data_IF_484620302780
#
_entry.id   IF_484620302780
#
_cell.length_a   1.000
_cell.length_b   1.000
_cell.length_c   1.000
_cell.angle_alpha   90.00
_cell.angle_beta   90.00
_cell.angle_gamma   90.00
#
_symmetry.space_group_name_H-M   'P 1'
#
loop_
_entity.id
_entity.type
_entity.pdbx_description
1 polymer ?
#
# COMPACT_ATOMS: atom_id res chain seq x y z
N UNK A 1 22.19 -14.95 21.73
CA UNK A 1 20.39 -14.67 21.74
C UNK A 1 19.71 -14.43 20.46
N UNK A 2 19.35 -15.37 19.58
CA UNK A 2 18.87 -14.41 18.29
C UNK A 2 17.55 -13.75 18.82
N UNK A 3 17.86 -12.26 18.30
CA UNK A 3 16.82 -11.14 18.32
C UNK A 3 15.58 -11.95 17.63
N UNK A 4 14.37 -12.01 18.28
CA UNK A 4 13.53 -12.96 17.85
C UNK A 4 13.01 -11.79 16.49
N UNK A 5 12.46 -11.68 15.66
CA UNK A 5 12.24 -10.67 14.69
C UNK A 5 10.93 -10.36 14.58
N UNK A 6 10.02 -11.04 15.41
CA UNK A 6 8.65 -10.79 16.15
C UNK A 6 8.39 -9.46 16.57
N UNK A 7 9.41 -8.73 17.69
CA UNK A 7 9.79 -7.78 17.97
C UNK A 7 9.48 -6.31 17.22
N UNK A 8 10.22 -6.66 15.91
CA UNK A 8 10.38 -5.60 14.63
C UNK A 8 9.34 -5.90 14.20
N UNK A 9 8.45 -6.67 13.97
CA UNK A 9 7.14 -6.32 12.94
C UNK A 9 5.74 -5.98 13.52
N UNK A 10 5.14 -5.39 12.66
CA UNK A 10 3.75 -5.14 12.60
C UNK A 10 2.62 -6.16 11.53
N UNK A 11 2.22 -6.72 12.63
CA UNK A 11 0.93 -7.54 11.81
C UNK A 11 -0.21 -6.83 11.67
N UNK A 12 -1.17 -7.54 10.88
CA UNK A 12 -2.88 -7.47 10.78
C UNK A 12 -3.08 -8.38 11.30
N UNK A 13 -4.37 -8.13 12.51
CA UNK A 13 -5.29 -9.16 12.76
C UNK A 13 -6.74 -8.86 12.03
N UNK A 14 -7.39 -10.09 11.97
CA UNK A 14 -8.24 -10.00 10.56
C UNK A 14 -9.70 -10.65 11.77
N UNK A 15 -10.78 -10.69 10.91
CA UNK A 15 -11.53 -11.13 11.10
C UNK A 15 -11.98 -10.71 13.18
N UNK A 16 -11.66 -9.47 13.57
CA UNK A 16 -12.25 -9.22 14.82
C UNK A 16 -13.83 -9.16 14.50
N UNK A 17 -14.10 -9.23 15.82
CA UNK A 17 -15.57 -9.14 16.36
C UNK A 17 -16.50 -7.59 16.15
N UNK A 18 -17.15 -7.38 15.22
CA UNK A 18 -17.59 -5.95 15.51
C UNK A 18 -17.91 -4.62 16.10
N UNK A 19 -18.36 -5.53 17.33
CA UNK A 19 -18.53 -4.56 18.37
C UNK A 19 -17.53 -4.01 19.48
N UNK A 20 -16.23 -4.83 18.49
CA UNK A 20 -14.84 -4.66 19.58
C UNK A 20 -14.39 -3.15 18.40
N UNK A 21 -14.13 -2.02 19.20
CA UNK A 21 -13.78 -0.85 18.97
C UNK A 21 -12.63 -0.14 19.10
N UNK A 22 -12.21 -0.60 20.45
CA UNK A 22 -10.53 -0.01 21.33
C UNK A 22 -9.54 -0.99 20.61
N UNK A 23 -8.24 -0.40 21.18
CA UNK A 23 -6.88 -1.17 21.28
C UNK A 23 -6.90 -1.76 22.29
N UNK A 24 -7.79 -1.61 23.54
CA UNK A 24 -7.37 -1.86 24.51
C UNK A 24 -8.48 -3.71 24.53
N UNK A 25 -9.39 -3.63 23.77
CA UNK A 25 -10.57 -4.86 23.93
C UNK A 25 -9.28 -6.06 22.78
N UNK A 26 -9.51 -5.25 21.70
CA UNK A 26 -7.74 -5.85 21.06
C UNK A 26 -6.93 -6.60 21.33
N UNK A 27 -6.25 -5.91 22.41
CA UNK A 27 -4.98 -6.20 23.37
C UNK A 27 -5.58 -7.52 23.90
N UNK A 28 -7.03 -7.13 24.62
CA UNK A 28 -7.52 -8.14 25.70
C UNK A 28 -7.84 -9.20 24.85
N UNK A 29 -8.75 -9.55 23.76
CA UNK A 29 -8.96 -10.63 23.13
C UNK A 29 -7.76 -11.72 22.37
N UNK A 30 -6.47 -10.82 21.89
CA UNK A 30 -5.18 -11.42 21.43
C UNK A 30 -4.49 -11.93 22.52
N UNK A 31 -4.49 -11.23 23.73
CA UNK A 31 -4.18 -12.11 25.24
C UNK A 31 -4.32 -13.24 25.15
N UNK A 32 -5.95 -13.47 24.92
CA UNK A 32 -6.92 -14.68 24.90
C UNK A 32 -6.43 -15.45 24.08
N UNK A 33 -6.33 -15.35 22.81
CA UNK A 33 -6.02 -16.42 21.54
C UNK A 33 -4.83 -16.31 21.54
N UNK A 34 -3.56 -16.12 22.41
CA UNK A 34 -1.85 -16.46 22.34
C UNK A 34 -1.56 -17.06 23.68
N UNK A 35 -2.35 -16.44 24.74
CA UNK A 35 -2.00 -16.81 26.24
C UNK A 35 -0.45 -15.71 26.47
N UNK A 36 -0.59 -14.62 25.50
CA UNK A 36 0.84 -13.92 26.06
C UNK A 36 0.48 -12.36 26.76
N UNK A 37 0.84 -12.57 28.21
CA UNK A 37 0.57 -11.06 28.53
C UNK A 37 0.00 -9.99 27.96
N UNK A 38 -1.25 -9.22 28.74
CA UNK A 38 -1.59 -8.37 27.88
C UNK A 38 -0.58 -7.02 27.69
N UNK A 39 0.35 -6.46 28.33
CA UNK A 39 1.52 -5.81 28.54
C UNK A 39 2.79 -5.98 27.37
N UNK A 40 2.83 -7.52 26.80
CA UNK A 40 3.92 -8.03 25.81
C UNK A 40 2.96 -7.89 24.82
N UNK A 41 1.33 -7.17 24.08
CA UNK A 41 0.37 -6.73 23.48
C UNK A 41 0.22 -5.51 22.96
N UNK A 42 1.03 -4.91 21.68
CA UNK A 42 0.61 -3.37 21.43
C UNK A 42 -0.72 -3.76 20.41
N UNK A 43 -1.37 -3.04 20.64
CA UNK A 43 -2.56 -2.80 18.99
C UNK A 43 -2.23 -1.52 19.24
N UNK A 44 -2.37 -0.70 17.75
CA UNK A 44 -2.27 0.56 17.07
C UNK A 44 -3.30 0.95 16.62
N UNK A 45 -4.25 -0.28 16.40
CA UNK A 45 -5.44 0.88 15.44
C UNK A 45 -6.53 -0.62 15.81
N UNK A 46 -7.77 0.01 15.02
CA UNK A 46 -9.07 -1.04 15.43
C UNK A 46 -9.84 -0.41 13.87
N UNK A 47 -10.25 -1.06 13.17
CA UNK A 47 -10.76 -0.15 12.08
C UNK A 47 -12.04 -1.23 11.16
N UNK A 48 -13.27 -0.95 10.91
CA UNK A 48 -14.27 -1.34 9.82
C UNK A 48 -13.62 -2.29 8.39
N UNK A 49 -13.78 -3.80 8.39
CA UNK A 49 -12.86 -4.20 7.71
C UNK A 49 -13.82 -3.60 6.00
N UNK A 50 -12.64 -3.73 5.12
CA UNK A 50 -13.49 -3.24 3.54
C UNK A 50 -14.00 -4.60 3.28
N UNK A 51 -15.24 -4.76 3.39
CA UNK A 51 -15.62 -5.66 2.68
C UNK A 51 -17.96 -5.89 3.12
N UNK A 52 -17.88 -4.75 2.39
CA UNK A 52 -19.88 -4.57 1.75
C UNK A 52 -20.42 -5.83 2.13
N UNK A 53 -20.37 -6.99 2.23
CA UNK A 53 -21.08 -7.95 1.76
C UNK A 53 -21.11 -8.83 3.26
N UNK A 54 -20.11 -8.55 4.01
CA UNK A 54 -19.86 -9.19 5.52
C UNK A 54 -21.07 -8.64 6.29
N UNK A 55 -22.04 -9.69 7.20
CA UNK A 55 -22.90 -9.47 7.97
C UNK A 55 -22.88 -10.75 8.78
N UNK A 56 -22.02 -10.31 9.77
CA UNK A 56 -21.99 -8.65 10.65
C UNK A 56 -20.88 -8.50 10.17
N UNK A 57 -20.51 -6.82 10.05
CA UNK A 57 -19.23 -6.48 9.77
C UNK A 57 -18.25 -6.61 11.00
N UNK A 58 -16.95 -7.00 10.20
CA UNK A 58 -15.61 -7.31 11.44
C UNK A 58 -14.46 -6.00 11.27
N UNK A 59 -13.74 -6.43 12.29
CA UNK A 59 -12.93 -5.30 12.50
C UNK A 59 -11.37 -6.40 12.07
N UNK A 60 -10.53 -4.94 11.45
CA UNK A 60 -9.22 -5.14 11.26
C UNK A 60 -8.54 -4.51 12.03
N UNK A 61 -7.11 -4.88 12.56
CA UNK A 61 -6.03 -4.32 13.95
C UNK A 61 -4.99 -4.53 13.50
N UNK A 62 -3.58 -3.45 13.55
CA UNK A 62 -2.36 -3.32 13.47
C UNK A 62 -1.89 -3.70 14.68
N UNK A 63 -0.97 -4.91 14.99
CA UNK A 63 -0.55 -5.04 15.98
C UNK A 63 0.50 -5.65 16.05
N UNK A 64 1.24 -5.43 17.48
CA UNK A 64 2.77 -5.74 17.49
C UNK A 64 2.97 -6.88 18.79
N UNK A 65 3.46 -7.83 18.85
CA UNK A 65 4.19 -8.31 19.85
C UNK A 65 5.73 -8.08 20.31
N UNK A 66 5.63 -7.64 21.47
CA UNK A 66 6.75 -7.58 22.59
C UNK A 66 7.69 -8.57 22.78
N UNK A 67 7.25 -9.89 22.85
CA UNK A 67 7.80 -10.63 23.40
C UNK A 67 6.83 -11.82 21.92
N UNK A 68 7.95 -12.80 21.47
CA UNK A 68 7.51 -13.58 20.60
C UNK A 68 6.32 -14.88 20.99
N UNK A 69 4.95 -14.83 20.25
CA UNK A 69 4.08 -16.13 20.76
C UNK A 69 4.65 -17.33 20.01
N UNK A 70 4.80 -17.67 21.21
CA UNK A 70 5.51 -19.63 20.99
C UNK A 70 4.39 -20.24 20.77
N UNK A 71 3.12 -19.81 20.84
CA UNK A 71 1.70 -20.28 20.68
C UNK A 71 1.58 -20.43 19.26
N UNK A 72 1.74 -19.21 18.42
CA UNK A 72 1.70 -19.02 17.01
C UNK A 72 2.76 -19.59 16.28
N UNK A 73 4.33 -19.23 16.64
CA UNK A 73 5.54 -19.91 16.11
C UNK A 73 5.21 -21.05 15.88
N UNK A 74 4.78 -22.08 17.04
CA UNK A 74 4.37 -24.10 17.44
C UNK A 74 2.96 -24.51 16.28
N UNK A 75 2.67 -23.21 15.06
CA UNK A 75 1.36 -23.74 14.24
C UNK A 75 2.07 -23.30 12.77
N UNK A 76 1.99 -24.60 12.48
CA UNK A 76 1.63 -24.40 10.81
C UNK A 76 1.24 -23.37 10.28
N UNK A 77 2.06 -22.29 9.71
CA UNK A 77 1.42 -21.55 9.09
C UNK A 77 0.45 -21.54 7.99
N UNK A 78 -0.66 -20.85 7.65
CA UNK A 78 -2.03 -21.27 6.54
C UNK A 78 -1.18 -21.13 5.33
N UNK A 79 -0.68 -19.83 5.42
CA UNK A 79 0.78 -19.83 4.11
C UNK A 79 1.73 -18.71 4.85
N UNK A 80 2.68 -18.97 3.88
CA UNK A 80 3.35 -18.16 4.37
C UNK A 80 3.61 -16.73 5.05
N UNK A 81 3.89 -16.13 6.56
CA UNK A 81 3.47 -15.19 6.91
C UNK A 81 1.89 -15.00 7.45
N UNK A 82 1.15 -15.85 7.71
CA UNK A 82 -0.08 -15.89 7.48
C UNK A 82 -0.74 -17.05 8.67
N UNK A 83 -0.81 -16.65 9.99
CA UNK A 83 -2.06 -18.03 11.05
C UNK A 83 -2.91 -17.52 11.10
N UNK A 84 -3.70 -18.63 11.50
CA UNK A 84 -5.00 -19.17 12.11
C UNK A 84 -5.09 -19.30 13.48
N UNK A 85 -5.76 -18.49 14.22
CA UNK A 85 -5.92 -18.49 16.13
C UNK A 85 -7.18 -18.80 15.97
N UNK A 86 -7.31 -20.04 16.99
CA UNK A 86 -8.71 -20.84 17.48
C UNK A 86 -8.72 -20.71 18.76
N UNK A 87 -9.98 -20.64 19.45
CA UNK A 87 -9.85 -21.21 20.70
C UNK A 87 -10.82 -22.14 20.77
N UNK A 88 -10.45 -23.11 22.00
CA UNK A 88 -11.38 -24.73 22.34
C UNK A 88 -12.17 -24.10 22.98
N UNK A 89 -13.04 -22.78 22.69
CA UNK A 89 -14.47 -22.88 23.78
C UNK A 89 -15.37 -21.77 22.74
N UNK A 90 -15.49 -22.32 21.07
CA UNK A 90 -16.31 -22.01 20.00
C UNK A 90 -16.12 -20.31 20.02
N UNK A 91 -15.27 -20.10 20.52
CA UNK A 91 -15.76 -17.91 20.83
C UNK A 91 -15.14 -17.35 18.67
N UNK A 92 -15.08 -18.10 18.22
CA UNK A 92 -14.62 -17.61 16.31
C UNK A 92 -13.16 -17.48 16.19
N UNK A 93 -12.97 -17.45 15.26
CA UNK A 93 -11.63 -17.68 14.50
C UNK A 93 -10.76 -16.42 14.24
N UNK A 94 -9.72 -16.33 14.28
CA UNK A 94 -8.63 -14.79 13.71
C UNK A 94 -7.77 -14.91 13.11
N UNK A 95 -7.64 -14.22 12.00
CA UNK A 95 -6.36 -14.45 11.46
C UNK A 95 -5.31 -13.37 11.66
N UNK A 96 -3.76 -13.89 11.74
CA UNK A 96 -3.28 -12.90 11.89
C UNK A 96 -1.85 -12.98 10.83
N UNK A 97 -1.90 -11.76 10.00
CA UNK A 97 -1.18 -12.29 8.89
C UNK A 97 0.29 -11.14 9.09
N UNK A 98 1.40 -10.86 8.56
CA UNK A 98 2.21 -10.48 8.10
C UNK A 98 2.64 -9.90 6.94
N UNK A 99 1.97 -10.13 5.84
CA UNK A 99 2.10 -9.61 4.51
C UNK A 99 1.12 -8.63 4.19
N UNK A 100 0.33 -8.06 4.60
CA UNK A 100 -0.92 -6.86 4.51
C UNK A 100 -1.39 -6.96 2.87
N UNK A 101 -1.93 -8.12 2.24
CA UNK A 101 -2.12 -8.19 1.02
C UNK A 101 -3.68 -8.15 1.03
N UNK A 102 -4.44 -7.17 -0.06
CA UNK A 102 -5.65 -6.99 0.00
C UNK A 102 -5.64 -5.64 0.53
N UNK A 103 -7.04 -5.22 0.71
CA UNK A 103 -7.27 -3.89 1.73
C UNK A 103 -6.92 -4.32 3.50
N UNK A 104 -6.54 -3.05 3.86
CA UNK A 104 -6.38 -2.95 5.12
C UNK A 104 -6.21 -1.52 5.80
N UNK A 105 -8.17 -1.19 6.35
CA UNK A 105 -8.05 -0.37 6.75
C UNK A 105 -7.01 0.40 8.18
N UNK A 106 -6.61 1.39 8.05
CA UNK A 106 -5.87 1.31 9.14
C UNK A 106 -6.19 2.39 10.72
N UNK A 107 -7.12 3.21 9.89
CA UNK A 107 -7.91 4.11 11.17
C UNK A 107 -9.62 3.43 10.72
N UNK A 108 -10.41 3.96 11.77
CA UNK A 108 -11.96 4.05 11.69
C UNK A 108 -12.32 5.54 12.11
N UNK A 109 -13.72 5.44 11.00
CA UNK A 109 -13.99 7.03 10.84
C UNK A 109 -15.29 6.83 11.33
N UNK A 110 -16.42 7.75 12.51
CA UNK A 110 -17.66 7.55 12.77
C UNK A 110 -18.28 8.03 11.39
N UNK A 111 -19.43 6.95 11.42
CA UNK A 111 -20.24 6.93 10.04
C UNK A 111 -21.04 8.33 9.43
N UNK A 112 -21.23 9.61 10.85
CA UNK A 112 -21.44 10.62 10.28
C UNK A 112 -20.40 11.86 10.01
N UNK A 113 -19.11 11.43 10.38
CA UNK A 113 -17.62 11.95 10.52
C UNK A 113 -16.91 11.46 9.40
N UNK A 114 -17.39 10.57 8.25
CA UNK A 114 -16.32 9.42 7.31
C UNK A 114 -16.66 10.53 5.87
N UNK A 115 -16.25 11.21 5.38
CA UNK A 115 -16.08 12.16 4.37
C UNK A 115 -15.05 11.48 3.12
N UNK A 116 -14.16 10.95 3.10
CA UNK A 116 -13.09 10.52 2.16
C UNK A 116 -12.05 8.91 2.51
N UNK A 117 -12.55 8.04 1.57
CA UNK A 117 -11.07 7.26 1.81
C UNK A 117 -9.96 7.84 0.73
N UNK A 118 -9.11 7.41 1.63
CA UNK A 118 -7.96 7.73 1.58
C UNK A 118 -7.07 6.08 0.88
N UNK A 119 -6.87 6.03 -0.37
CA UNK A 119 -6.34 4.75 -0.70
C UNK A 119 -4.63 4.05 -1.07
N UNK A 120 -4.28 3.99 -0.14
CA UNK A 120 -2.20 4.08 -0.50
C UNK A 120 -1.96 2.63 -1.20
N UNK A 121 -1.30 2.39 -2.35
CA UNK A 121 -1.01 1.66 -3.19
C UNK A 121 0.70 1.41 -3.42
N UNK A 122 1.00 0.13 -2.67
CA UNK A 122 2.79 0.24 -2.75
C UNK A 122 2.93 0.30 -3.76
N UNK A 123 4.59 0.38 -3.69
CA UNK A 123 5.29 -0.01 -5.07
C UNK A 123 5.72 -1.76 -5.35
N UNK A 124 6.74 -2.51 -6.50
CA UNK A 124 7.27 -3.81 -6.96
C UNK A 124 8.41 -3.70 -5.29
N UNK A 125 8.06 -5.04 -4.76
CA UNK A 125 9.12 -5.82 -3.69
C UNK A 125 9.19 -5.54 -2.82
N UNK A 126 7.92 -4.55 -2.26
CA UNK A 126 7.83 -3.60 -0.96
C UNK A 126 6.61 -4.39 -0.23
N UNK A 127 7.27 -4.30 0.96
CA UNK A 127 6.15 -4.42 2.12
C UNK A 127 5.00 -3.54 2.12
N UNK A 128 3.69 -3.96 2.01
CA UNK A 128 2.59 -3.06 2.00
C UNK A 128 2.26 -1.86 2.85
N UNK A 129 2.85 -2.87 4.53
CA UNK A 129 3.03 -1.68 5.54
C UNK A 129 4.11 -0.80 5.79
N UNK A 130 5.70 -1.95 5.85
CA UNK A 130 6.44 -1.45 5.77
C UNK A 130 7.27 -0.24 4.94
N UNK A 131 6.32 0.02 3.77
CA UNK A 131 6.54 0.99 2.38
C UNK A 131 6.19 2.18 2.67
N UNK A 132 5.40 2.87 3.85
CA UNK A 132 4.59 3.38 4.21
C UNK A 132 5.14 4.30 6.06
N UNK A 133 5.60 3.32 6.36
CA UNK A 133 6.18 3.54 8.15
C UNK A 133 7.54 4.28 7.98
N UNK A 134 7.99 4.98 8.74
CA UNK A 134 8.94 5.78 9.07
C UNK A 134 10.17 4.47 9.23
N UNK A 135 11.39 4.70 8.71
CA UNK A 135 12.34 4.10 9.08
C UNK A 135 12.63 3.26 10.77
N UNK A 136 12.38 4.15 11.78
CA UNK A 136 11.94 3.98 12.86
C UNK A 136 11.59 3.31 13.21
N UNK A 137 10.38 2.85 12.60
CA UNK A 137 9.09 2.27 12.82
C UNK A 137 8.11 2.39 14.19
N UNK A 138 8.45 3.76 14.33
CA UNK A 138 7.79 3.88 15.71
C UNK A 138 6.63 4.98 15.06
N UNK A 139 6.14 5.50 13.52
CA UNK A 139 5.27 6.30 13.06
C UNK A 139 4.84 5.67 11.66
N UNK A 140 3.37 5.68 11.42
CA UNK A 140 3.28 5.49 10.21
C UNK A 140 2.22 6.36 9.64
N UNK A 141 2.89 7.37 9.08
CA UNK A 141 2.17 8.70 8.96
C UNK A 141 0.73 8.40 7.76
N UNK A 142 0.62 7.61 7.31
CA UNK A 142 -0.99 6.92 6.81
C UNK A 142 -1.84 6.66 7.79
N UNK A 143 -1.63 6.29 9.24
CA UNK A 143 -2.47 5.39 10.19
C UNK A 143 -2.69 6.77 11.31
N UNK A 144 -0.99 7.34 11.66
CA UNK A 144 -1.41 8.22 13.14
C UNK A 144 -1.37 9.32 12.36
N UNK A 145 -0.69 10.39 11.07
CA UNK A 145 -0.59 11.54 10.66
C UNK A 145 -2.33 11.48 9.81
N UNK A 146 -2.28 11.62 8.43
CA UNK A 146 -3.47 11.68 7.84
C UNK A 146 -4.71 12.05 9.10
N UNK A 147 -5.64 10.92 9.78
CA UNK A 147 -6.72 11.52 10.53
C UNK A 147 -6.37 12.54 11.21
N UNK A 148 -5.17 13.23 11.87
CA UNK A 148 -4.53 13.96 12.94
C UNK A 148 -5.13 15.00 12.32
N UNK A 149 -4.36 14.98 11.20
CA UNK A 149 -4.24 16.60 9.96
C UNK A 149 -5.67 16.22 9.38
N UNK A 150 -6.58 15.48 8.66
CA UNK A 150 -7.70 15.47 8.06
C UNK A 150 -8.65 14.53 8.37
N UNK A 151 -9.32 15.36 9.51
CA UNK A 151 -10.17 14.82 10.10
C UNK A 151 -11.33 13.94 8.93
N UNK A 152 -11.78 13.25 9.23
CA UNK A 152 -13.06 12.19 8.12
C UNK A 152 -12.87 11.28 7.16
N UNK A 153 -11.28 10.99 7.45
CA UNK A 153 -10.40 10.62 6.42
C UNK A 153 -10.42 9.44 7.08
N UNK A 154 -10.93 7.88 6.42
CA UNK A 154 -10.42 6.68 6.38
C UNK A 154 -9.20 6.37 5.66
N UNK A 155 -7.98 6.00 6.36
CA UNK A 155 -7.20 5.31 5.18
C UNK A 155 -6.75 4.12 5.42
N UNK A 156 -6.58 3.27 4.38
CA UNK A 156 -6.46 1.84 3.71
C UNK A 156 -5.24 1.47 2.77
N UNK A 157 -4.60 0.65 2.99
CA UNK A 157 -3.67 0.29 1.74
C UNK A 157 -3.84 -0.93 1.13
N UNK A 158 -3.59 -1.01 -0.02
CA UNK A 158 -3.91 -1.86 -0.96
C UNK A 158 -2.31 -2.54 -1.01
N UNK A 159 -2.52 -4.13 -0.44
CA UNK A 159 -0.97 -4.74 -0.71
C UNK A 159 -1.32 -5.87 -1.99
N UNK A 160 -0.22 -5.91 -2.66
CA UNK A 160 -0.50 -7.22 -3.30
C UNK A 160 1.22 -8.04 -3.46
N UNK A 161 1.16 -9.17 -3.59
CA UNK A 161 2.67 -9.94 -3.84
C UNK A 161 3.50 -9.72 -5.14
N UNK A 162 4.60 -8.85 -5.33
CA UNK A 162 4.94 -8.53 -5.79
C UNK A 162 6.53 -8.69 -5.77
N UNK A 163 7.16 -9.61 -4.94
CA UNK A 163 7.93 -10.28 -4.68
C UNK A 163 9.09 -10.65 -5.88
N UNK A 164 10.11 -10.04 -5.55
CA UNK A 164 11.49 -9.63 -6.94
C UNK A 164 12.18 -11.57 -6.62
N UNK A 165 12.53 -11.54 -5.72
CA UNK A 165 13.81 -12.94 -4.84
C UNK A 165 12.31 -14.09 -5.15
N UNK A 166 12.67 -15.20 -5.68
CA UNK A 166 11.86 -16.66 -5.36
C UNK A 166 10.37 -16.52 -5.96
N UNK A 167 10.01 -15.44 -6.33
CA UNK A 167 9.04 -15.28 -7.46
C UNK A 167 8.25 -16.66 -8.04
N UNK A 168 7.30 -17.06 -8.23
CA UNK A 168 6.47 -18.17 -8.86
C UNK A 168 5.59 -17.50 -9.55
N UNK A 169 5.20 -16.25 -9.49
CA UNK A 169 4.12 -14.98 -9.86
C UNK A 169 4.40 -14.55 -11.38
N UNK A 170 3.97 -15.01 -12.40
CA UNK A 170 4.09 -14.12 -13.82
C UNK A 170 2.90 -13.01 -13.98
N UNK A 171 2.38 -12.57 -12.92
CA UNK A 171 1.41 -11.35 -12.97
C UNK A 171 1.76 -9.89 -13.68
N UNK A 172 1.15 -9.84 -14.50
CA UNK A 172 1.51 -8.64 -15.46
C UNK A 172 1.16 -7.53 -14.56
N UNK A 173 1.24 -5.84 -14.51
CA UNK A 173 0.53 -5.15 -14.38
C UNK A 173 -0.71 -4.58 -14.46
N UNK A 174 -1.18 -5.33 -15.27
CA UNK A 174 -2.99 -5.45 -15.92
C UNK A 174 -3.33 -6.37 -15.06
N UNK A 175 -2.57 -7.68 -14.74
CA UNK A 175 -3.36 -8.76 -13.82
C UNK A 175 -3.65 -8.12 -12.40
N UNK A 176 -2.36 -7.35 -11.51
CA UNK A 176 -2.42 -6.67 -10.59
C UNK A 176 -3.64 -5.71 -10.47
N UNK A 177 -3.68 -4.55 -11.17
CA UNK A 177 -4.86 -3.72 -11.32
C UNK A 177 -6.41 -4.29 -11.85
N UNK A 178 -6.07 -5.52 -12.57
CA UNK A 178 -7.75 -6.26 -12.11
C UNK A 178 -8.03 -6.72 -11.05
N UNK A 179 -7.14 -7.38 -10.63
CA UNK A 179 -7.25 -7.56 -8.74
C UNK A 179 -7.87 -6.79 -7.98
N UNK A 180 -6.99 -5.66 -8.25
CA UNK A 180 -6.96 -3.98 -7.56
C UNK A 180 -9.07 -3.72 -7.77
N UNK A 181 -9.35 -3.50 -8.82
CA UNK A 181 -10.56 -3.67 -9.25
C UNK A 181 -11.69 -4.42 -8.34
N UNK A 182 -11.29 -5.78 -8.72
CA UNK A 182 -12.10 -6.83 -7.91
C UNK A 182 -12.24 -6.71 -6.47
N UNK A 183 -10.91 -5.91 -6.13
CA UNK A 183 -11.21 -6.24 -4.34
C UNK A 183 -12.05 -4.80 -4.18
N UNK A 184 -11.78 -3.54 -5.21
CA UNK A 184 -12.79 -2.29 -4.71
C UNK A 184 -13.73 -2.31 -5.17
N UNK A 185 -14.46 -3.18 -5.79
CA UNK A 185 -15.85 -4.11 -6.17
C UNK A 185 -16.54 -4.28 -4.97
N UNK A 186 -15.68 -5.80 -3.90
CA UNK A 186 -16.03 -6.69 -3.29
C UNK A 186 -16.10 -5.43 -1.93
N UNK A 187 -15.34 -4.28 -1.75
CA UNK A 187 -15.43 -3.52 -0.42
C UNK A 187 -16.36 -2.47 -1.11
N UNK A 188 -17.38 -2.71 -2.10
CA UNK A 188 -18.59 -1.45 -2.06
C UNK A 188 -18.14 -0.39 -3.05
N UNK A 189 -17.32 0.26 -3.93
CA UNK A 189 -17.19 1.71 -4.03
C UNK A 189 -17.42 1.51 -5.06
N UNK A 190 -18.14 0.50 -6.11
CA UNK A 190 -19.27 0.82 -6.58
C UNK A 190 -20.89 1.49 -6.14
N UNK A 191 -20.76 1.36 -4.77
CA UNK A 191 -22.34 1.54 -4.36
C UNK A 191 -22.88 3.04 -4.65
N UNK A 192 -23.59 3.38 -4.92
CA UNK A 192 -24.25 5.00 -4.20
C UNK A 192 -23.82 5.59 -2.98
N UNK A 193 -23.53 4.67 -2.01
CA UNK A 193 -22.72 5.30 -0.96
C UNK A 193 -21.09 4.90 -0.28
N UNK A 194 -21.06 4.74 -1.70
CA UNK A 194 -19.59 4.69 -1.48
C UNK A 194 -18.60 6.54 -1.03
N UNK A 195 -18.27 6.57 -0.22
CA UNK A 195 -17.69 7.84 -0.22
C UNK A 195 -16.76 7.91 -1.34
N UNK A 196 -16.00 9.43 -1.65
CA UNK A 196 -15.17 9.80 -2.54
C UNK A 196 -13.85 9.08 -2.13
N UNK A 197 -13.04 8.97 -2.78
CA UNK A 197 -12.23 8.72 -3.09
C UNK A 197 -10.64 9.18 -3.44
N UNK A 198 -9.22 9.35 -2.99
CA UNK A 198 -8.09 10.09 -2.82
C UNK A 198 -6.85 8.69 -3.18
N UNK A 199 -6.20 8.63 -4.02
CA UNK A 199 -5.51 7.65 -3.99
C UNK A 199 -3.78 8.13 -3.93
N UNK A 200 -3.13 7.01 -2.92
CA UNK A 200 -1.68 7.26 -2.69
C UNK A 200 -1.13 5.93 -3.65
N UNK A 201 -0.76 6.52 -4.93
CA UNK A 201 0.35 5.09 -5.95
C UNK A 201 1.45 5.60 -5.33
N UNK A 202 2.86 4.62 -4.88
CA UNK A 202 3.93 4.53 -4.67
C UNK A 202 4.38 4.03 -5.77
N UNK A 203 5.38 4.38 -6.67
CA UNK A 203 6.31 3.17 -7.99
C UNK A 203 5.03 2.30 -8.90
N UNK A 204 5.32 1.27 -8.82
CA UNK A 204 4.49 0.08 -8.97
C UNK A 204 3.00 0.35 -9.11
N UNK A 205 3.09 0.66 -8.26
CA UNK A 205 1.50 1.03 -7.54
C UNK A 205 0.40 2.40 -8.26
N UNK A 206 1.58 3.14 -8.69
CA UNK A 206 1.23 4.18 -9.45
C UNK A 206 0.58 3.52 -10.71
N UNK A 207 1.34 2.70 -11.06
CA UNK A 207 1.09 2.17 -12.20
C UNK A 207 -0.50 1.40 -12.37
N UNK A 208 -0.26 0.61 -11.44
CA UNK A 208 -1.50 -0.21 -11.21
C UNK A 208 -2.74 0.20 -10.70
N UNK A 209 -2.49 1.61 -10.77
CA UNK A 209 -4.00 2.58 -10.15
C UNK A 209 -4.11 3.23 -11.55
N UNK A 210 -3.08 3.68 -12.12
CA UNK A 210 -3.74 4.03 -14.04
C UNK A 210 -4.45 3.05 -14.54
N UNK A 211 -3.42 1.84 -14.65
CA UNK A 211 -4.56 0.89 -15.26
C UNK A 211 -5.63 0.32 -14.84
N UNK A 212 -6.02 0.31 -13.60
CA UNK A 212 -7.48 0.21 -13.25
C UNK A 212 -8.35 1.24 -13.36
N UNK A 213 -7.78 2.00 -13.53
CA UNK A 213 -8.84 2.92 -13.90
C UNK A 213 -8.63 3.04 -15.67
N UNK A 214 -8.27 2.76 -16.40
CA UNK A 214 -8.31 2.29 -18.27
C UNK A 214 -8.53 1.22 -17.71
N UNK A 215 -8.52 0.53 -17.32
CA UNK A 215 -9.64 -0.97 -17.69
C UNK A 215 -10.98 -0.80 -17.10
N UNK A 216 -10.84 0.01 -15.77
CA UNK A 216 -12.71 0.38 -15.33
C UNK A 216 -13.04 1.06 -16.44
N UNK A 217 -12.56 2.17 -16.94
CA UNK A 217 -12.93 3.05 -17.96
C UNK A 217 -13.72 2.24 -18.83
N UNK A 218 -13.04 1.16 -19.42
CA UNK A 218 -13.42 0.37 -20.34
C UNK A 218 -14.22 -0.82 -20.25
N UNK A 219 -14.56 -1.02 -19.32
CA UNK A 219 -15.62 -1.90 -18.50
C UNK A 219 -16.28 -2.28 -18.96
N UNK A 220 -17.18 -3.19 -19.20
CA UNK A 220 -18.88 -3.80 -20.21
C UNK A 220 -19.23 -4.28 -18.20
N UNK A 221 -18.70 -3.96 -17.18
CA UNK A 221 -19.69 -4.49 -16.15
C UNK A 221 -19.91 -3.02 -15.21
N UNK A 222 -21.07 -2.83 -14.91
CA UNK A 222 -21.75 -1.44 -14.42
C UNK A 222 -20.76 -1.52 -13.33
N UNK A 223 -20.84 -2.05 -12.22
CA UNK A 223 -20.36 -1.96 -10.92
C UNK A 223 -18.81 -1.63 -11.25
N UNK A 224 -18.01 -1.98 -12.11
CA UNK A 224 -16.29 -1.89 -12.42
C UNK A 224 -16.46 -0.75 -13.19
N UNK A 225 -17.09 -0.46 -13.95
CA UNK A 225 -16.95 1.16 -14.42
C UNK A 225 -17.50 2.23 -13.86
N UNK A 226 -18.15 1.86 -12.38
CA UNK A 226 -18.58 2.93 -11.41
C UNK A 226 -17.08 3.30 -10.62
N UNK A 227 -16.10 2.45 -10.27
CA UNK A 227 -15.46 2.52 -9.27
C UNK A 227 -14.69 3.82 -8.86
N UNK A 228 -14.22 4.31 -9.92
CA UNK A 228 -13.79 5.58 -10.08
C UNK A 228 -14.86 7.00 -10.26
N UNK A 229 -16.10 7.33 -10.43
CA UNK A 229 -17.01 8.05 -10.31
C UNK A 229 -16.55 8.92 -9.35
N UNK A 230 -16.09 8.82 -8.74
CA UNK A 230 -16.34 9.72 -7.31
C UNK A 230 -14.39 9.93 -6.59
N UNK A 231 -13.75 9.35 -7.79
CA UNK A 231 -12.13 9.61 -7.59
C UNK A 231 -12.53 11.38 -6.99
N UNK A 232 -11.18 12.10 -6.47
CA UNK A 232 -11.16 13.15 -6.16
C UNK A 232 -9.87 14.02 -6.74
N UNK A 233 -8.90 12.65 -6.38
CA UNK A 233 -7.45 13.10 -6.70
C UNK A 233 -6.57 11.77 -6.41
N UNK A 234 -5.63 12.02 -6.70
CA UNK A 234 -4.29 11.47 -6.19
C UNK A 234 -2.79 12.09 -5.80
N UNK A 235 -1.84 11.10 -5.42
CA UNK A 235 -1.04 11.85 -5.13
C UNK A 235 0.47 10.40 -5.75
N UNK A 236 1.57 11.12 -6.35
CA UNK A 236 1.89 9.76 -7.51
C UNK A 236 3.26 10.07 -6.83
N UNK A 237 3.81 8.65 -6.07
CA UNK A 237 5.22 8.97 -5.43
C UNK A 237 6.33 7.98 -6.66
N UNK A 238 7.08 8.76 -7.12
CA UNK A 238 7.79 7.90 -7.73
C UNK A 238 7.58 7.18 -9.24
N UNK A 239 6.31 8.03 -10.23
CA UNK A 239 5.77 6.40 -10.60
C UNK A 239 6.02 6.45 -11.88
N UNK A 240 7.13 5.49 -12.23
CA UNK A 240 7.62 5.05 -13.62
C UNK A 240 7.19 5.18 -14.87
N UNK A 241 6.42 6.67 -15.27
CA UNK A 241 5.62 6.91 -16.32
C UNK A 241 6.07 6.48 -17.37
N UNK A 242 7.58 6.71 -17.41
CA UNK A 242 8.67 6.42 -18.70
C UNK A 242 9.40 5.72 -18.29
N UNK A 243 9.06 4.94 -17.26
CA UNK A 243 10.16 3.99 -17.55
C UNK A 243 11.49 3.95 -15.98
N UNK A 244 12.03 3.15 -15.61
CA UNK A 244 12.64 3.00 -14.61
C UNK A 244 14.47 2.93 -15.03
N UNK A 245 15.69 3.03 -13.86
CA UNK A 245 16.51 2.33 -13.92
C UNK A 245 16.63 1.07 -13.41
N UNK A 246 16.30 -0.14 -14.27
CA UNK A 246 16.39 -1.71 -13.23
C UNK A 246 17.30 -2.29 -13.26
N UNK A 247 18.45 -1.88 -14.08
CA UNK A 247 19.55 -2.91 -14.57
C UNK A 247 20.22 -3.61 -13.96
N UNK A 248 20.06 -3.62 -12.91
CA UNK A 248 20.66 -4.11 -11.29
C UNK A 248 19.70 -5.31 -10.98
N UNK A 249 18.09 -5.08 -11.47
CA UNK A 249 17.47 -6.33 -11.30
C UNK A 249 17.53 -7.71 -11.98
N UNK A 250 18.09 -7.32 -13.41
CA UNK A 250 17.98 -8.64 -14.55
C UNK A 250 18.74 -9.94 -14.08
N UNK A 251 19.90 -10.18 -12.87
CA UNK A 251 20.37 -10.85 -12.70
C UNK A 251 19.30 -11.50 -11.23
N UNK A 252 18.55 -10.84 -10.98
CA UNK A 252 17.59 -11.23 -9.66
C UNK A 252 16.48 -11.85 -10.78
N UNK A 253 16.17 -11.58 -11.55
CA UNK A 253 14.36 -12.02 -12.61
C UNK A 253 14.69 -12.90 -13.58
N UNK A 254 16.19 -13.23 -14.04
CA UNK A 254 16.51 -13.79 -15.25
C UNK A 254 16.15 -15.33 -15.04
N UNK A 255 15.68 -15.39 -16.19
CA UNK A 255 14.91 -16.70 -16.90
C UNK A 255 13.62 -17.47 -15.50
N UNK A 256 12.55 -16.10 -14.59
CA UNK A 256 12.16 -16.05 -13.64
C UNK A 256 11.05 -15.35 -14.13
N UNK A 257 9.89 -16.47 -13.79
CA UNK A 257 8.27 -16.34 -14.28
C UNK A 257 7.93 -14.34 -14.29
N UNK A 258 8.72 -13.73 -13.24
CA UNK A 258 8.01 -12.22 -13.08
C UNK A 258 9.33 -11.60 -13.61
N UNK A 259 10.11 -12.09 -14.28
CA UNK A 259 10.90 -11.14 -15.66
C UNK A 259 10.14 -10.04 -16.59
N UNK A 260 9.59 -10.15 -17.15
CA UNK A 260 8.34 -9.76 -18.00
C UNK A 260 7.66 -8.13 -16.89
N UNK A 261 7.69 -8.54 -16.16
CA UNK A 261 6.67 -7.50 -15.31
C UNK A 261 8.23 -6.55 -14.80
N UNK A 262 9.58 -6.65 -14.70
CA UNK A 262 10.61 -5.60 -14.53
C UNK A 262 10.76 -5.60 -15.83
N UNK A 263 11.08 -6.10 -16.84
CA UNK A 263 10.92 -5.43 -18.19
C UNK A 263 10.04 -4.47 -18.77
N UNK A 264 8.53 -4.91 -18.46
CA UNK A 264 7.35 -3.94 -18.85
C UNK A 264 8.11 -2.10 -17.92
N UNK A 265 9.03 -1.97 -16.91
CA UNK A 265 9.50 -1.23 -15.98
C UNK A 265 10.51 -0.53 -16.66
N UNK A 266 11.60 -1.12 -17.66
CA UNK A 266 12.82 -0.65 -17.63
C UNK A 266 12.64 0.48 -18.80
N UNK A 267 13.44 1.56 -18.73
CA UNK A 267 13.58 2.64 -19.31
C UNK A 267 13.60 2.06 -20.96
N UNK A 268 14.53 1.37 -21.00
CA UNK A 268 15.06 0.78 -22.03
C UNK A 268 13.71 0.17 -22.77
N UNK A 269 13.45 -1.17 -22.19
CA UNK A 269 11.88 -1.81 -23.20
C UNK A 269 10.79 -1.58 -22.70
N UNK A 270 10.52 -0.69 -21.72
CA UNK A 270 8.79 -0.97 -21.00
C UNK A 270 8.14 0.35 -21.67
N UNK A 271 9.08 1.02 -22.75
CA UNK A 271 8.26 2.53 -23.44
C UNK A 271 7.36 2.06 -23.66
N UNK A 272 6.69 0.88 -24.96
CA UNK A 272 5.72 1.35 -25.57
C UNK A 272 4.35 0.88 -24.78
N UNK A 273 4.27 -0.15 -23.77
CA UNK A 273 3.33 -0.27 -22.86
C UNK A 273 2.76 0.53 -21.64
N UNK A 274 4.27 1.40 -21.22
CA UNK A 274 3.86 2.34 -20.59
C UNK A 274 3.68 4.14 -21.01
N UNK A 275 3.74 4.33 -22.46
CA UNK A 275 3.45 5.14 -23.10
C UNK A 275 2.25 4.93 -23.36
N UNK A 276 1.77 3.83 -23.96
CA UNK A 276 0.19 3.66 -24.51
C UNK A 276 -0.57 3.46 -22.63
N UNK A 277 -0.18 3.30 -21.71
CA UNK A 277 -1.16 3.73 -20.56
C UNK A 277 -0.79 4.68 -20.20
N UNK A 278 0.24 5.45 -19.99
CA UNK A 278 -0.04 7.08 -19.90
C UNK A 278 -0.82 7.99 -20.96
N UNK A 279 -1.27 7.79 -22.07
CA UNK A 279 -1.92 8.28 -23.17
C UNK A 279 -3.50 7.58 -23.11
N UNK A 280 -4.04 6.35 -22.92
CA UNK A 280 -5.33 6.45 -22.05
C UNK A 280 -5.55 7.01 -21.01
N UNK A 281 -4.77 7.16 -19.95
CA UNK A 281 -4.75 7.57 -18.51
C UNK A 281 -5.42 8.88 -18.79
N UNK A 282 -4.38 9.78 -19.25
CA UNK A 282 -4.88 11.42 -19.71
C UNK A 282 -5.72 11.59 -20.60
N UNK A 283 -6.59 10.68 -21.12
CA UNK A 283 -7.79 10.87 -22.23
C UNK A 283 -8.97 11.04 -20.97
N UNK A 284 -9.31 9.89 -19.63
CA UNK A 284 -10.20 9.85 -18.92
C UNK A 284 -10.59 11.02 -18.47
N UNK A 285 -12.10 11.54 -18.59
CA UNK A 285 -12.86 12.04 -18.20
C UNK A 285 -12.49 12.28 -16.80
N UNK A 286 -12.15 11.44 -15.92
CA UNK A 286 -12.54 11.34 -14.28
C UNK A 286 -11.10 11.74 -13.70
N UNK A 287 -10.15 11.81 -15.10
CA UNK A 287 -8.61 12.18 -14.56
C UNK A 287 -8.29 13.82 -15.04
N UNK A 288 -9.07 13.74 -16.07
CA UNK A 288 -9.20 15.40 -16.46
C UNK A 288 -9.68 16.24 -15.09
N UNK A 289 -10.81 15.63 -14.53
CA UNK A 289 -11.65 16.53 -13.41
C UNK A 289 -11.17 15.94 -12.20
N UNK A 290 -10.16 15.11 -11.59
CA UNK A 290 -9.00 14.96 -10.67
C UNK A 290 -8.17 15.43 -10.25
N UNK A 291 -8.19 16.10 -9.44
CA UNK A 291 -6.78 17.00 -8.55
C UNK A 291 -5.57 15.81 -8.11
N UNK A 292 -4.44 15.59 -9.37
CA UNK A 292 -3.47 14.77 -9.56
C UNK A 292 -2.25 15.68 -9.15
N UNK A 293 -1.40 15.47 -8.44
CA UNK A 293 -0.43 16.03 -7.63
C UNK A 293 0.94 14.79 -8.13
N UNK A 294 2.04 14.89 -8.29
CA UNK A 294 3.52 14.37 -8.63
C UNK A 294 4.59 14.46 -8.23
N UNK A 295 4.83 13.36 -6.61
CA UNK A 295 6.42 13.23 -6.04
C UNK A 295 7.38 12.76 -7.23
N UNK A 296 8.79 13.91 -6.99
CA UNK A 296 9.41 12.82 -7.22
C UNK A 296 10.95 13.11 -6.43
N UNK A 297 12.06 12.05 -6.93
CA UNK A 297 13.05 11.88 -5.30
C UNK A 297 14.03 12.66 -5.50
N UNK A 298 15.13 13.01 -4.86
CA UNK A 298 15.85 14.16 -5.16
C UNK A 298 16.90 13.21 -4.85
N UNK A 299 17.32 12.30 -3.94
CA UNK A 299 18.25 11.42 -3.92
C UNK A 299 18.38 10.50 -4.59
N UNK A 300 19.80 10.09 -4.99
CA UNK A 300 19.81 8.55 -5.76
C UNK A 300 20.02 7.47 -4.61
N UNK A 301 19.14 6.32 -4.90
CA UNK A 301 18.64 5.01 -4.50
C UNK A 301 19.82 3.92 -4.70
N UNK A 302 20.57 3.54 -3.73
CA UNK A 302 21.08 2.37 -3.41
C UNK A 302 20.58 1.08 -4.19
N UNK A 303 21.32 0.39 -5.35
CA UNK A 303 21.18 -0.47 -6.26
C UNK A 303 21.35 -1.90 -5.37
N UNK A 304 21.35 -3.00 -6.04
CA UNK A 304 21.32 -4.10 -5.20
C UNK A 304 22.10 -4.49 -5.56
N UNK A 305 23.12 -5.73 -4.88
CA UNK A 305 24.47 -6.35 -5.08
C UNK A 305 24.62 -7.84 -4.63
N UNK A 306 24.14 -8.82 -5.29
CA UNK A 306 24.70 -9.46 -4.55
C UNK A 306 25.98 -10.20 -3.85
N UNK A 307 25.85 -10.28 -2.67
CA UNK A 307 26.83 -10.79 -2.00
C UNK A 307 27.36 -12.15 -2.17
N UNK A 308 29.28 -12.27 -1.76
CA UNK A 308 30.31 -13.35 -1.80
C UNK A 308 29.21 -14.91 -1.26
N UNK A 309 28.22 -14.80 -0.34
CA UNK A 309 27.26 -15.77 0.27
C UNK A 309 26.51 -16.02 -0.48
N UNK A 310 25.96 -15.57 -1.70
CA UNK A 310 24.87 -15.69 -2.22
C UNK A 310 23.23 -15.03 -2.20
N UNK A 311 23.59 -13.84 -0.72
CA UNK A 311 22.83 -13.31 -0.72
C UNK A 311 22.15 -11.97 -1.87
N UNK A 312 21.02 -10.82 -1.53
CA UNK A 312 21.44 -9.77 -2.29
C UNK A 312 21.38 -8.85 -0.62
N UNK A 313 22.49 -7.73 -1.04
CA UNK A 313 22.17 -6.10 -0.27
C UNK A 313 21.85 -5.44 -1.25
N UNK A 314 20.99 -4.26 -0.44
CA UNK A 314 21.05 -3.12 -1.20
C UNK A 314 22.29 -1.92 -0.95
N UNK A 315 23.84 -2.57 -1.30
CA UNK A 315 24.83 -2.10 -0.98
C UNK A 315 25.24 -1.78 -2.17
N UNK A 316 24.72 -1.93 -3.31
CA UNK A 316 25.00 -1.55 -4.44
C UNK A 316 25.07 0.07 -4.72
N UNK A 317 26.17 0.56 -6.14
CA UNK A 317 26.40 1.87 -6.86
C UNK A 317 25.08 3.03 -6.53
N UNK A 318 25.09 3.67 -5.74
CA UNK A 318 23.69 4.87 -5.82
C UNK A 318 22.88 4.98 -7.58
N UNK A 319 21.96 5.32 -7.81
CA UNK A 319 21.42 5.62 -8.97
C UNK A 319 20.56 6.07 -8.65
N UNK A 320 19.77 7.19 -10.01
CA UNK A 320 18.38 8.02 -9.71
C UNK A 320 17.65 6.65 -11.06
N UNK A 321 16.80 6.21 -9.88
CA UNK A 321 15.88 5.14 -10.62
C UNK A 321 14.81 6.05 -11.25
N UNK A 322 14.09 6.48 -10.95
CA UNK A 322 13.32 7.40 -11.77
C UNK A 322 13.24 8.84 -11.92
N UNK A 323 13.87 9.16 -13.08
CA UNK A 323 14.06 10.56 -12.98
C UNK A 323 13.01 11.51 -12.82
N UNK A 324 12.96 12.86 -12.45
CA UNK A 324 11.93 13.62 -12.62
C UNK A 324 10.73 13.15 -13.97
N UNK A 325 11.28 13.55 -15.14
CA UNK A 325 9.87 13.32 -16.19
C UNK A 325 9.26 12.08 -16.03
N UNK A 326 10.10 11.23 -15.62
CA UNK A 326 9.48 9.82 -15.63
C UNK A 326 8.44 9.67 -14.28
N UNK A 327 8.59 10.13 -13.28
CA UNK A 327 8.14 10.28 -12.33
C UNK A 327 6.69 11.04 -12.14
N UNK A 328 6.99 12.41 -13.00
CA UNK A 328 5.90 12.78 -12.99
C UNK A 328 5.05 13.07 -14.44
N UNK A 329 5.14 12.38 -15.65
CA UNK A 329 4.44 12.66 -16.90
C UNK A 329 4.89 13.45 -17.02
N UNK A 330 6.06 14.32 -17.34
CA UNK A 330 6.78 15.58 -17.59
C UNK A 330 6.10 16.78 -16.92
N UNK A 331 5.60 16.64 -15.57
CA UNK A 331 5.03 17.59 -15.43
C UNK A 331 5.49 18.86 -14.60
N UNK A 332 7.09 18.24 -14.36
CA UNK A 332 7.97 18.35 -13.80
C UNK A 332 8.68 19.74 -14.78
N UNK A 333 8.48 19.59 -16.10
CA UNK A 333 8.83 20.41 -16.84
C UNK A 333 7.49 21.31 -17.82
N UNK A 334 6.54 20.68 -17.38
CA UNK A 334 5.14 21.66 -18.06
C UNK A 334 4.94 22.85 -16.87
N UNK A 335 4.65 22.23 -15.91
CA UNK A 335 3.88 22.73 -14.59
C UNK A 335 4.34 22.29 -13.11
N UNK A 336 5.18 22.99 -12.68
CA UNK A 336 5.69 22.38 -11.28
C UNK A 336 5.03 22.69 -10.19
N UNK A 337 3.61 23.22 -10.52
CA UNK A 337 2.96 23.70 -9.28
C UNK A 337 1.82 22.00 -9.08
N UNK A 338 2.23 21.22 -10.33
CA UNK A 338 1.42 19.67 -9.67
C UNK A 338 2.87 18.92 -9.35
N UNK A 339 3.62 19.29 -9.25
CA UNK A 339 4.99 18.41 -8.34
C UNK A 339 5.65 18.63 -7.38
N UNK A 340 5.49 17.76 -6.05
CA UNK A 340 6.51 17.51 -5.51
C UNK A 340 7.79 17.22 -5.07
N UNK A 341 8.88 17.97 -5.20
CA UNK A 341 10.03 17.35 -4.89
C UNK A 341 10.04 17.31 -3.38
N UNK A 342 10.68 15.51 -3.09
CA UNK A 342 11.12 15.29 -1.99
C UNK A 342 12.96 14.63 -1.45
N UNK A 343 13.04 15.14 -0.51
CA UNK A 343 14.45 15.21 -0.34
C UNK A 343 14.75 13.65 0.36
N UNK A 344 14.60 12.58 -0.66
CA UNK A 344 14.51 11.23 0.03
C UNK A 344 14.55 10.60 -1.73
N UNK A 345 15.09 9.22 -1.35
CA UNK A 345 15.45 8.57 -2.38
C UNK A 345 14.05 7.73 -2.78
N UNK A 346 14.31 6.85 -3.84
CA UNK A 346 12.74 6.28 -4.21
C UNK A 346 12.28 5.05 -3.17
N UNK A 347 13.08 4.62 -2.30
CA UNK A 347 12.58 3.91 -1.44
C UNK A 347 12.40 4.56 -0.16
N UNK A 348 12.72 5.66 0.19
CA UNK A 348 12.29 6.59 1.52
C UNK A 348 11.52 7.70 1.27
N UNK A 349 11.35 8.09 -0.10
CA UNK A 349 10.14 9.24 -0.36
C UNK A 349 8.72 8.98 0.24
N UNK A 350 8.34 7.75 0.24
CA UNK A 350 7.55 7.66 1.56
C UNK A 350 7.18 7.39 2.92
N UNK A 351 8.42 7.10 3.29
CA UNK A 351 8.33 6.87 5.00
C UNK A 351 8.89 7.93 5.62
N UNK A 352 8.02 8.52 5.69
CA UNK A 352 8.00 9.87 6.84
C UNK A 352 7.96 9.92 8.14
N UNK A 353 8.96 10.27 9.31
CA UNK A 353 8.71 10.22 10.21
C UNK A 353 8.52 11.28 11.08
N UNK A 354 7.67 11.26 12.03
CA UNK A 354 7.03 12.55 12.56
C UNK A 354 7.81 13.52 13.12
N UNK A 355 7.41 14.81 12.68
CA UNK A 355 7.82 16.01 11.76
C UNK A 355 9.11 16.20 10.85
N UNK A 356 8.74 15.49 10.04
CA UNK A 356 9.54 15.24 8.79
C UNK A 356 8.84 16.51 7.95
N UNK A 357 9.60 17.50 7.39
CA UNK A 357 9.49 18.31 6.58
C UNK A 357 8.53 17.98 5.55
N UNK A 358 8.89 17.14 4.60
CA UNK A 358 8.25 16.62 3.35
C UNK A 358 7.15 16.54 3.76
N UNK A 359 6.60 15.51 5.07
CA UNK A 359 5.54 15.32 5.21
C UNK A 359 4.39 16.43 5.43
N UNK A 360 5.03 17.56 5.60
CA UNK A 360 4.27 18.40 6.04
C UNK A 360 3.64 19.27 4.71
N UNK A 361 4.17 19.02 3.44
CA UNK A 361 3.81 19.47 2.14
C UNK A 361 3.31 18.86 1.88
N UNK A 362 3.43 17.36 1.79
CA UNK A 362 2.61 15.99 1.35
C UNK A 362 1.06 16.38 2.05
N UNK A 363 0.98 16.59 3.04
CA UNK A 363 -0.20 16.38 3.90
C UNK A 363 -1.18 17.77 3.67
N UNK A 364 -0.51 19.02 3.82
CA UNK A 364 -0.88 20.25 2.56
C UNK A 364 -1.66 20.04 1.54
N UNK A 365 -0.50 19.40 0.38
CA UNK A 365 -1.69 18.52 -0.82
C UNK A 365 -2.52 18.00 -0.29
N UNK A 366 -2.36 16.88 0.37
CA UNK A 366 -3.30 16.08 0.58
C UNK A 366 -4.79 16.80 0.60
N UNK A 367 -4.58 17.58 1.75
CA UNK A 367 -5.63 18.15 2.68
C UNK A 367 -6.54 18.88 1.51
N UNK A 368 -5.75 20.16 0.35
CA UNK A 368 -6.40 20.37 -1.14
C UNK A 368 -6.95 19.42 -1.65
N UNK A 369 -6.35 18.01 -1.95
CA UNK A 369 -7.18 17.26 -2.99
C UNK A 369 -8.31 16.77 -1.96
N UNK A 370 -8.24 16.44 -0.49
CA UNK A 370 -9.56 16.42 -0.06
C UNK A 370 -10.65 17.18 -0.21
N UNK A 371 -9.97 18.63 0.28
CA UNK A 371 -10.98 19.62 0.24
C UNK A 371 -11.71 20.02 -1.33
N UNK A 372 -11.18 20.05 -2.31
CA UNK A 372 -11.75 20.37 -3.51
C UNK A 372 -12.90 19.80 -4.02
N UNK A 373 -14.06 20.50 -4.46
CA UNK A 373 -15.65 19.60 -4.30
C UNK A 373 -15.65 19.32 -5.57
#
# INVERSE_FOLDING_TARGET
MAVDGWSQLTFRLRKIPGHLTTTAEVTSLLSAFTGLPKSQIVAFSVATACDALRDPPTKVATVRFLASPDSIKRKTPVREGEWRLTRSSGAGELLLDSHFEGLTPLNDVATSEHMIDCIAVSGLASHPFGSWQSRTKNYMWLRDGIPNAIPGVRTILYGFDSALVASRSFQSISDIAQRFLLHLKLAGWHLPASKPTVFLGHSLGGLVLKDAMVQSAGSRDAAVAALFQRLRGALMFGVPNLGMDNSHWGPLVEGRPNEILVQNLSRANGTSFLRQLDGKFQELAVVKKAAIYWAYETLESPTVKQLPDGTWSRSGPPVLLVNPASATCNWSRKDKSRTIPIDGDHSTMVKFSLGDPDLGIVMMVLSKICSSV
#
